data_IF_623852151427
#
_entry.id   IF_623852151427
#
_cell.length_a   1.000
_cell.length_b   1.000
_cell.length_c   1.000
_cell.angle_alpha   90.00
_cell.angle_beta   90.00
_cell.angle_gamma   90.00
#
_symmetry.space_group_name_H-M   'P 1'
#
loop_
_entity.id
_entity.type
_entity.pdbx_description
1 polymer ?
#
# COMPACT_ATOMS: atom_id res chain seq x y z
N UNK A 1 55.24 -15.25 -24.47
CA UNK A 1 53.71 -14.98 -25.13
C UNK A 1 53.29 -14.69 -23.95
N UNK A 2 52.66 -13.70 -23.42
CA UNK A 2 51.80 -13.83 -22.56
C UNK A 2 50.29 -13.70 -23.18
N UNK A 3 49.67 -14.82 -23.02
CA UNK A 3 48.15 -14.70 -23.07
C UNK A 3 47.46 -13.98 -22.01
N UNK A 4 46.48 -13.04 -22.63
CA UNK A 4 45.88 -12.03 -21.49
C UNK A 4 44.65 -12.78 -21.80
N UNK A 5 43.76 -12.81 -19.98
CA UNK A 5 42.55 -13.27 -19.88
C UNK A 5 41.01 -12.76 -20.78
N UNK A 6 40.33 -13.39 -21.65
CA UNK A 6 38.86 -12.79 -21.74
C UNK A 6 38.68 -12.28 -21.01
N UNK A 7 37.92 -10.76 -21.28
CA UNK A 7 37.00 -10.68 -20.30
C UNK A 7 35.63 -11.22 -20.37
N UNK A 8 34.94 -11.60 -19.70
CA UNK A 8 33.73 -12.39 -19.63
C UNK A 8 32.59 -10.67 -19.59
N UNK A 9 32.17 -10.42 -20.74
CA UNK A 9 30.75 -9.49 -20.68
C UNK A 9 29.89 -9.98 -20.14
N UNK A 10 29.66 -9.74 -18.37
CA UNK A 10 28.10 -10.13 -17.78
C UNK A 10 27.35 -9.04 -17.83
N UNK A 11 26.43 -9.31 -18.96
CA UNK A 11 24.88 -9.17 -19.45
C UNK A 11 24.30 -8.55 -18.24
N UNK A 12 24.13 -7.98 -17.50
CA UNK A 12 23.01 -7.73 -16.17
C UNK A 12 21.14 -8.45 -16.86
N UNK A 13 20.95 -9.60 -16.09
CA UNK A 13 20.33 -10.26 -16.30
C UNK A 13 18.77 -9.26 -16.18
N UNK A 14 18.40 -8.56 -17.10
CA UNK A 14 17.17 -7.46 -17.05
C UNK A 14 16.13 -9.07 -17.05
N UNK A 15 14.97 -8.09 -16.05
CA UNK A 15 14.09 -9.21 -15.96
C UNK A 15 13.21 -9.01 -17.39
N UNK A 16 12.63 -9.80 -18.03
CA UNK A 16 11.93 -9.47 -19.18
C UNK A 16 10.27 -9.74 -18.71
N UNK A 17 9.99 -9.33 -17.95
CA UNK A 17 8.30 -9.74 -17.07
C UNK A 17 7.94 -8.46 -17.35
N UNK A 18 6.86 -8.68 -18.05
CA UNK A 18 6.04 -7.49 -18.65
C UNK A 18 5.33 -6.90 -17.06
N UNK A 19 5.46 -5.63 -16.35
CA UNK A 19 5.04 -4.97 -15.54
C UNK A 19 3.66 -4.64 -15.88
N UNK A 20 2.62 -5.58 -15.34
CA UNK A 20 1.46 -5.02 -15.53
C UNK A 20 0.98 -3.96 -14.50
N UNK A 21 0.31 -3.25 -14.61
CA UNK A 21 -0.02 -2.00 -12.95
C UNK A 21 -1.02 -2.96 -12.66
N UNK A 22 -0.45 -2.74 -11.95
CA UNK A 22 -2.11 -3.35 -10.29
C UNK A 22 -3.27 -1.91 -10.64
N UNK A 23 -4.53 -2.82 -10.70
CA UNK A 23 -5.61 -2.41 -11.36
C UNK A 23 -6.13 -2.25 -10.28
N UNK A 24 -5.45 -2.41 -8.98
CA UNK A 24 -5.93 -1.43 -7.36
C UNK A 24 -5.22 -0.45 -7.12
N UNK A 25 -4.46 -0.14 -7.77
CA UNK A 25 -4.37 1.28 -7.49
C UNK A 25 -4.97 2.60 -8.52
N UNK A 26 -5.91 3.39 -7.79
CA UNK A 26 -6.50 3.81 -8.21
C UNK A 26 -7.10 4.91 -9.81
N UNK A 27 -6.05 4.27 -10.65
CA UNK A 27 -5.89 4.61 -12.36
C UNK A 27 -6.81 3.53 -13.05
N UNK A 28 -7.88 3.80 -13.42
CA UNK A 28 -8.18 3.42 -15.07
C UNK A 28 -7.73 3.67 -15.85
N UNK A 29 -7.04 2.40 -17.01
CA UNK A 29 -7.03 3.34 -18.05
C UNK A 29 -7.97 2.57 -18.83
N UNK A 30 -8.30 3.83 -19.94
CA UNK A 30 -9.44 3.95 -20.62
C UNK A 30 -9.20 3.49 -22.05
N UNK A 31 -10.22 2.93 -23.07
CA UNK A 31 -9.94 2.32 -23.80
C UNK A 31 -9.24 3.40 -24.92
N UNK A 32 -9.28 4.66 -24.37
CA UNK A 32 -8.55 6.06 -25.07
C UNK A 32 -7.26 5.99 -24.52
N UNK A 33 -6.78 5.48 -23.80
CA UNK A 33 -5.39 5.44 -23.34
C UNK A 33 -5.32 6.35 -22.31
N UNK A 34 -6.43 7.39 -21.56
CA UNK A 34 -6.39 8.10 -20.57
C UNK A 34 -6.56 7.82 -19.54
N UNK A 35 -5.56 7.83 -18.21
CA UNK A 35 -5.40 7.92 -16.91
C UNK A 35 -6.67 8.18 -16.41
N UNK A 36 -7.92 7.63 -15.57
CA UNK A 36 -8.94 8.06 -14.57
C UNK A 36 -8.36 8.02 -13.42
N UNK A 37 -8.11 9.25 -12.48
CA UNK A 37 -8.10 9.29 -11.22
C UNK A 37 -9.20 9.11 -10.61
N UNK A 38 -9.38 7.67 -9.64
CA UNK A 38 -10.69 7.63 -8.99
C UNK A 38 -10.83 8.32 -7.85
N UNK A 39 -9.39 8.65 -6.75
CA UNK A 39 -9.36 8.65 -5.81
C UNK A 39 -8.90 9.95 -5.27
N UNK A 40 -9.45 11.14 -5.63
CA UNK A 40 -8.86 12.58 -5.32
C UNK A 40 -9.71 12.71 -3.52
N UNK A 41 -10.39 12.10 -3.30
CA UNK A 41 -10.92 11.98 -2.11
C UNK A 41 -10.82 11.18 -0.62
N UNK A 42 -9.24 10.72 -1.37
CA UNK A 42 -8.74 9.57 -0.13
C UNK A 42 -7.97 9.95 0.52
N UNK A 43 -7.48 10.58 1.96
CA UNK A 43 -6.65 11.57 3.02
C UNK A 43 -5.36 10.36 2.68
N UNK A 44 -4.37 11.48 2.05
CA UNK A 44 -2.90 10.49 2.53
C UNK A 44 -2.31 10.46 3.82
N UNK A 45 -2.67 11.09 4.69
CA UNK A 45 -2.43 11.45 6.18
C UNK A 45 -3.39 11.03 7.31
N UNK A 46 -2.93 10.70 8.38
CA UNK A 46 -3.48 10.21 9.11
C UNK A 46 -4.28 11.52 9.79
N UNK A 47 -4.15 12.60 10.26
CA UNK A 47 -4.62 13.69 10.34
C UNK A 47 -5.55 14.45 9.50
N UNK A 48 -5.60 13.87 7.99
CA UNK A 48 -6.49 14.47 7.03
C UNK A 48 -7.83 13.32 7.52
N UNK A 49 -7.28 12.50 7.64
CA UNK A 49 -8.28 11.45 7.88
C UNK A 49 -9.34 12.06 9.23
N UNK A 50 -8.88 12.08 10.65
CA UNK A 50 -9.04 12.13 11.62
C UNK A 50 -10.30 13.70 11.53
N UNK A 51 -9.43 14.93 10.87
CA UNK A 51 -10.34 16.10 10.69
C UNK A 51 -11.60 15.74 9.38
N UNK A 52 -11.53 14.95 8.55
CA UNK A 52 -12.44 15.10 7.29
C UNK A 52 -13.61 14.47 7.78
N UNK A 53 -14.83 14.98 7.36
CA UNK A 53 -16.39 14.45 7.59
C UNK A 53 -16.72 13.04 7.43
N UNK A 54 -15.44 11.97 6.86
CA UNK A 54 -15.68 10.93 7.57
C UNK A 54 -14.70 9.63 8.37
N UNK A 55 -14.21 10.96 9.68
CA UNK A 55 -13.08 10.69 10.21
C UNK A 55 -13.79 9.09 11.32
N UNK A 56 -15.15 9.47 11.55
CA UNK A 56 -15.56 8.18 12.43
C UNK A 56 -15.89 6.99 11.98
N UNK A 57 -15.81 7.12 10.77
CA UNK A 57 -16.12 5.91 9.83
C UNK A 57 -14.60 4.89 9.36
N UNK A 58 -13.91 6.39 9.24
CA UNK A 58 -11.61 5.70 9.29
C UNK A 58 -11.40 5.02 10.76
N UNK A 59 -12.24 5.76 11.93
CA UNK A 59 -11.68 5.06 13.19
C UNK A 59 -11.92 4.18 13.60
N UNK A 60 -13.47 3.78 12.79
CA UNK A 60 -14.07 2.30 13.13
C UNK A 60 -13.04 1.39 12.75
N UNK A 61 -12.73 1.97 11.29
CA UNK A 61 -12.02 0.90 10.18
C UNK A 61 -10.49 0.42 11.05
N UNK A 62 -9.85 1.60 11.42
CA UNK A 62 -8.59 1.52 12.27
C UNK A 62 -8.58 0.67 13.36
N UNK A 63 -10.06 0.89 14.44
CA UNK A 63 -10.09 0.12 15.65
C UNK A 63 -10.37 -1.13 15.16
N UNK A 64 -11.43 -1.18 14.07
CA UNK A 64 -11.70 -2.95 13.96
C UNK A 64 -10.22 -3.90 13.32
N UNK A 65 -9.57 -2.88 12.49
CA UNK A 65 -8.17 -3.89 12.10
C UNK A 65 -7.37 -3.90 13.19
N UNK A 66 -7.13 -2.81 14.24
CA UNK A 66 -6.20 -3.43 15.45
C UNK A 66 -6.81 -4.07 16.25
N UNK A 67 -8.34 -4.58 16.46
CA UNK A 67 -8.57 -5.53 17.38
C UNK A 67 -8.63 -6.54 16.50
N UNK A 68 -8.39 -6.91 15.47
CA UNK A 68 -8.54 -8.23 14.38
C UNK A 68 -6.93 -8.49 14.41
N UNK A 69 -5.91 -7.58 14.49
CA UNK A 69 -4.26 -8.12 15.11
C UNK A 69 -4.51 -8.68 16.24
N UNK A 70 -5.24 -8.36 16.75
CA UNK A 70 -4.99 -8.55 18.97
C UNK A 70 -5.92 -10.08 18.69
N UNK A 71 -6.70 -10.16 18.22
CA UNK A 71 -7.78 -11.36 18.22
C UNK A 71 -7.20 -12.49 17.33
N UNK A 72 -6.59 -12.28 16.32
CA UNK A 72 -5.66 -13.21 15.58
C UNK A 72 -4.47 -13.48 16.14
N UNK A 73 -4.00 -13.00 17.42
CA UNK A 73 -2.65 -12.91 18.00
C UNK A 73 -1.16 -13.03 17.05
N UNK A 74 -1.67 -12.33 15.79
CA UNK A 74 -0.32 -12.09 15.30
C UNK A 74 0.33 -11.58 15.66
N UNK A 75 0.39 -10.27 16.93
CA UNK A 75 1.45 -9.23 17.14
C UNK A 75 1.13 -9.32 18.54
N UNK A 76 2.08 -9.44 19.04
CA UNK A 76 2.38 -8.93 20.63
C UNK A 76 3.42 -7.95 20.66
N UNK A 77 2.29 -6.76 22.05
CA UNK A 77 3.62 -6.00 22.38
C UNK A 77 4.55 -5.88 22.81
N UNK A 78 5.62 -5.09 22.60
CA UNK A 78 7.41 -5.45 23.56
C UNK A 78 7.65 -4.25 23.53
N UNK A 79 8.43 -3.93 24.56
CA UNK A 79 9.53 -2.89 25.23
C UNK A 79 10.49 -2.74 24.46
N UNK A 80 10.83 -1.47 23.23
CA UNK A 80 11.64 -1.62 22.43
C UNK A 80 13.14 -1.94 22.89
N UNK A 81 13.61 -2.93 22.60
CA UNK A 81 15.46 -3.06 22.84
C UNK A 81 16.06 -1.98 23.46
N UNK A 82 16.97 -1.66 24.28
CA UNK A 82 17.99 -0.69 24.47
C UNK A 82 18.85 -0.87 22.65
N UNK A 83 18.93 -0.10 22.13
CA UNK A 83 19.45 0.26 20.86
C UNK A 83 18.66 -0.36 19.63
N UNK A 84 17.64 -0.64 19.34
CA UNK A 84 16.97 -1.04 18.07
C UNK A 84 16.27 -0.20 18.11
N UNK A 85 16.22 0.77 16.61
CA UNK A 85 15.41 1.38 15.65
C UNK A 85 14.32 0.01 15.36
N UNK A 86 13.38 0.83 16.17
CA UNK A 86 11.95 0.25 15.37
C UNK A 86 11.70 0.44 13.95
N UNK A 87 10.81 -0.79 13.50
CA UNK A 87 10.55 -0.38 11.97
C UNK A 87 9.07 -0.06 11.98
N UNK A 88 8.91 1.17 11.42
CA UNK A 88 8.42 2.27 11.25
C UNK A 88 6.97 1.18 10.47
N UNK A 89 5.62 1.38 10.94
CA UNK A 89 4.67 0.97 9.62
C UNK A 89 3.39 2.52 9.45
N UNK A 90 2.95 2.46 8.08
CA UNK A 90 2.58 3.05 7.13
C UNK A 90 1.26 2.78 7.58
N UNK A 91 0.25 3.46 7.61
CA UNK A 91 -0.97 3.02 7.16
C UNK A 91 -1.12 3.44 5.82
N UNK A 92 -2.43 3.38 5.18
CA UNK A 92 -2.69 3.73 3.69
C UNK A 92 -3.73 3.05 3.65
N UNK A 93 -4.36 4.54 3.76
CA UNK A 93 -6.00 5.00 3.78
C UNK A 93 -6.71 4.16 2.14
N UNK A 94 -7.53 3.56 2.13
CA UNK A 94 -8.46 3.31 0.78
C UNK A 94 -10.09 3.12 1.28
N UNK A 95 -11.17 3.73 0.35
CA UNK A 95 -12.34 3.36 -0.11
C UNK A 95 -12.92 2.50 -1.08
N UNK A 96 -13.51 1.48 0.03
CA UNK A 96 -13.80 0.33 -1.73
C UNK A 96 -14.98 0.96 -2.05
N UNK A 97 -15.46 1.49 -3.16
CA UNK A 97 -17.19 1.84 -3.30
C UNK A 97 -17.65 0.30 -4.56
N UNK A 98 -18.13 -0.82 -3.56
CA UNK A 98 -19.00 -1.28 -4.41
C UNK A 98 -19.70 -0.99 -5.16
N UNK A 99 -20.23 -1.84 -6.48
CA UNK A 99 -20.72 -1.29 -7.47
C UNK A 99 -22.64 -1.57 -7.62
N UNK A 100 -22.93 -2.45 -6.90
CA UNK A 100 -24.12 -2.30 -5.50
C UNK A 100 -24.49 -1.42 -4.41
N UNK A 101 -25.26 -0.34 -4.52
CA UNK A 101 -25.56 0.18 -3.59
C UNK A 101 -24.80 1.11 -2.92
N UNK A 102 -23.81 1.91 -3.18
CA UNK A 102 -23.54 2.98 -2.36
C UNK A 102 -22.56 2.87 -1.55
N UNK A 103 -22.69 1.65 -0.99
CA UNK A 103 -21.93 0.76 0.37
C UNK A 103 -20.20 1.43 0.46
N UNK A 104 -20.21 2.41 1.02
CA UNK A 104 -18.56 2.76 1.38
C UNK A 104 -17.96 1.81 2.16
N UNK A 105 -17.14 1.13 1.71
CA UNK A 105 -16.24 0.18 2.46
C UNK A 105 -15.05 1.02 2.96
N UNK A 106 -14.48 1.19 4.06
CA UNK A 106 -13.15 2.00 4.62
C UNK A 106 -11.95 1.03 5.23
N UNK A 107 -10.57 0.92 4.54
CA UNK A 107 -9.81 0.31 4.76
C UNK A 107 -8.62 1.23 4.97
N UNK A 108 -8.00 0.86 6.49
CA UNK A 108 -6.85 1.75 6.70
C UNK A 108 -5.39 1.06 6.38
#
# INVERSE_FOLDING_TARGET
MEEQPAQVEQDQRRSSRIRHLPERYGYLITDQGDVLLMDQDEPVTYQETIIGPKSEKWLEAMKSEMDSMYTNQVWTLVEPPVEVSSIGCKWVFKKKTDMDDGCQNYFP
#
